data_IF_018686475439
#
_entry.id   IF_018686475439
#
_cell.length_a   1.000
_cell.length_b   1.000
_cell.length_c   1.000
_cell.angle_alpha   90.00
_cell.angle_beta   90.00
_cell.angle_gamma   90.00
#
_symmetry.space_group_name_H-M   'P 1'
#
loop_
_entity.id
_entity.type
_entity.pdbx_description
1 polymer ?
#
# COMPACT_ATOMS: atom_id res chain seq x y z
N UNK A 1 33.09 21.64 -26.18
CA UNK A 1 31.24 21.37 -25.31
C UNK A 1 31.17 20.46 -25.95
N UNK A 2 30.09 19.40 -25.83
CA UNK A 2 29.60 18.06 -26.28
C UNK A 2 27.90 18.72 -26.92
N UNK A 3 27.63 18.52 -28.13
CA UNK A 3 27.09 19.07 -28.91
C UNK A 3 26.19 17.52 -28.95
N UNK A 4 25.10 17.80 -27.82
CA UNK A 4 24.04 16.77 -27.76
C UNK A 4 23.58 16.85 -28.93
N UNK A 5 23.43 15.39 -29.56
CA UNK A 5 22.38 15.68 -30.79
C UNK A 5 21.06 15.42 -30.20
N UNK A 6 19.98 16.25 -30.93
CA UNK A 6 18.24 16.06 -30.55
C UNK A 6 18.07 15.37 -30.56
N UNK A 7 18.09 14.21 -31.55
CA UNK A 7 17.50 12.72 -31.02
C UNK A 7 17.99 12.05 -29.78
N UNK A 8 18.50 12.72 -29.03
CA UNK A 8 19.00 11.88 -27.51
C UNK A 8 18.10 12.00 -26.88
N UNK A 9 17.47 13.75 -26.60
CA UNK A 9 16.62 14.04 -25.35
C UNK A 9 15.56 13.57 -25.70
N UNK A 10 14.92 13.40 -27.37
CA UNK A 10 13.98 13.22 -27.80
C UNK A 10 13.12 11.72 -26.84
N UNK A 11 14.33 10.54 -27.41
CA UNK A 11 14.98 9.01 -27.12
C UNK A 11 14.75 9.20 -25.09
N UNK A 12 15.33 10.09 -24.54
CA UNK A 12 15.91 10.06 -23.63
C UNK A 12 14.12 10.46 -22.78
N UNK A 13 13.19 11.04 -23.23
CA UNK A 13 12.34 11.43 -22.77
C UNK A 13 11.20 10.15 -23.01
N UNK A 14 11.25 9.53 -24.14
CA UNK A 14 10.31 8.36 -24.31
C UNK A 14 10.42 7.50 -23.82
N UNK A 15 12.02 6.87 -22.89
CA UNK A 15 11.94 6.19 -22.14
C UNK A 15 12.09 6.17 -20.98
N UNK A 16 11.81 7.58 -20.65
CA UNK A 16 11.62 8.36 -19.26
C UNK A 16 9.69 7.85 -19.27
N UNK A 17 9.57 8.64 -19.79
CA UNK A 17 7.95 8.06 -20.16
C UNK A 17 7.39 6.81 -20.05
N UNK A 18 7.97 5.74 -20.78
CA UNK A 18 7.68 4.27 -20.51
C UNK A 18 7.71 3.97 -19.70
N UNK A 19 9.06 3.83 -19.02
CA UNK A 19 9.72 3.67 -17.74
C UNK A 19 8.19 4.08 -16.55
N UNK A 20 7.89 5.25 -16.42
CA UNK A 20 6.58 5.99 -15.61
C UNK A 20 5.40 5.28 -15.84
N UNK A 21 4.81 5.26 -17.00
CA UNK A 21 3.92 4.39 -17.59
C UNK A 21 4.35 2.91 -16.82
N UNK A 22 4.81 2.22 -16.95
CA UNK A 22 5.57 0.77 -16.37
C UNK A 22 5.88 0.79 -14.68
N UNK A 23 4.79 2.19 -14.24
CA UNK A 23 5.32 2.06 -12.36
C UNK A 23 7.11 1.32 -12.15
N UNK A 24 8.21 1.73 -13.15
CA UNK A 24 9.97 0.84 -13.06
C UNK A 24 10.46 2.43 -12.36
N UNK A 25 9.82 3.55 -12.68
CA UNK A 25 10.19 4.89 -11.77
C UNK A 25 8.96 5.91 -11.50
N UNK A 26 9.03 6.89 -10.60
CA UNK A 26 8.18 7.98 -9.92
C UNK A 26 8.74 8.72 -9.84
N UNK A 27 8.02 9.74 -10.54
CA UNK A 27 8.29 11.48 -9.98
C UNK A 27 7.36 11.72 -8.70
N UNK A 28 7.90 12.27 -8.16
CA UNK A 28 7.27 12.75 -6.57
C UNK A 28 5.98 13.37 -6.78
N UNK A 29 4.92 13.73 -6.39
CA UNK A 29 3.98 14.57 -6.15
C UNK A 29 4.76 16.21 -5.56
N UNK A 30 5.14 17.39 -6.22
CA UNK A 30 5.31 18.22 -5.83
C UNK A 30 3.94 18.74 -5.19
N UNK A 31 3.82 19.52 -3.79
CA UNK A 31 2.46 20.14 -3.31
C UNK A 31 2.82 21.06 -3.64
N UNK A 32 1.78 22.23 -4.67
CA UNK A 32 1.78 23.40 -5.07
C UNK A 32 1.73 24.12 -3.69
N UNK A 33 1.70 24.39 -2.74
CA UNK A 33 1.98 24.95 -1.49
C UNK A 33 3.38 25.00 -0.45
N UNK A 34 4.45 24.11 -0.75
CA UNK A 34 5.60 24.26 -0.31
C UNK A 34 5.34 23.74 1.07
N UNK A 35 4.14 22.90 1.48
CA UNK A 35 4.29 22.52 3.13
C UNK A 35 5.38 21.21 3.46
N UNK A 36 5.63 20.56 2.32
CA UNK A 36 6.70 19.27 2.61
C UNK A 36 7.51 19.44 1.34
N UNK A 37 8.80 20.24 2.17
CA UNK A 37 9.92 20.42 1.03
C UNK A 37 10.94 18.86 0.66
N UNK A 38 10.63 18.58 -0.94
CA UNK A 38 11.91 19.08 -1.40
C UNK A 38 11.52 19.05 -3.08
N UNK A 39 11.40 20.13 -3.54
CA UNK A 39 10.97 19.97 -4.91
C UNK A 39 12.18 18.83 -5.68
N UNK A 40 12.13 17.62 -5.89
CA UNK A 40 12.65 16.68 -5.99
C UNK A 40 12.20 16.84 -7.67
N UNK A 41 13.27 17.39 -8.79
CA UNK A 41 13.56 17.74 -10.04
C UNK A 41 14.36 15.81 -10.56
N UNK A 42 13.70 15.47 -10.14
CA UNK A 42 14.38 13.58 -10.41
C UNK A 42 13.74 12.56 -9.87
N UNK A 43 13.49 11.69 -10.79
CA UNK A 43 12.66 10.62 -11.03
C UNK A 43 13.69 9.19 -9.20
N UNK A 44 12.41 9.08 -8.84
CA UNK A 44 12.82 7.72 -7.56
C UNK A 44 12.48 6.47 -8.45
N UNK A 45 13.22 5.71 -8.32
CA UNK A 45 13.39 4.36 -8.59
C UNK A 45 13.24 3.20 -6.97
N UNK A 46 11.95 2.69 -6.99
CA UNK A 46 11.55 2.42 -5.64
C UNK A 46 12.42 0.72 -5.80
N UNK A 47 13.11 0.02 -6.73
CA UNK A 47 14.46 -0.83 -6.65
C UNK A 47 15.63 -0.94 -5.96
N UNK A 48 16.18 0.76 -5.86
CA UNK A 48 17.39 0.84 -5.53
C UNK A 48 17.40 1.87 -4.45
N UNK A 49 16.38 2.10 -3.56
CA UNK A 49 16.10 2.59 -2.12
C UNK A 49 16.85 1.37 -1.36
N UNK A 50 17.18 2.69 -0.02
CA UNK A 50 17.83 1.64 0.65
C UNK A 50 17.27 0.51 1.47
N UNK A 51 17.51 -0.08 2.02
CA UNK A 51 16.69 -1.02 2.62
C UNK A 51 16.38 -0.59 4.19
N UNK A 52 15.14 -0.58 4.82
CA UNK A 52 14.75 -0.45 6.09
C UNK A 52 15.84 -0.61 6.78
N UNK A 53 16.01 0.32 7.71
CA UNK A 53 16.79 0.11 9.10
C UNK A 53 16.34 -0.99 9.91
N UNK A 54 16.72 -1.88 10.85
CA UNK A 54 15.60 -3.29 11.53
C UNK A 54 15.85 -2.36 12.54
N UNK A 55 14.64 -2.34 13.36
CA UNK A 55 13.04 -3.42 13.38
C UNK A 55 12.74 -2.63 12.43
N UNK A 56 11.47 -3.32 11.66
CA UNK A 56 10.41 -2.92 10.96
C UNK A 56 9.27 -2.17 12.13
N UNK A 57 9.69 -1.72 13.39
CA UNK A 57 9.14 -0.84 14.49
C UNK A 57 8.13 -0.17 13.76
N UNK A 58 8.31 0.27 12.45
CA UNK A 58 7.86 1.46 12.30
C UNK A 58 5.89 0.93 11.48
N UNK A 59 5.88 -0.04 11.95
CA UNK A 59 4.80 -0.99 11.53
C UNK A 59 4.00 -0.67 12.64
N UNK A 60 4.66 -0.54 14.18
CA UNK A 60 3.55 -0.21 15.33
C UNK A 60 3.68 1.21 15.58
N UNK A 61 2.62 1.84 14.96
CA UNK A 61 2.07 2.60 15.60
C UNK A 61 1.74 2.93 17.01
N UNK A 62 1.85 3.94 18.07
CA UNK A 62 1.48 4.12 19.15
C UNK A 62 0.21 3.18 19.36
N UNK A 63 0.29 2.58 20.44
CA UNK A 63 -0.96 1.65 20.73
C UNK A 63 -2.07 2.87 20.91
N UNK A 64 -2.14 3.51 20.87
CA UNK A 64 -2.81 4.83 21.23
C UNK A 64 -3.67 5.30 19.96
N UNK A 65 -2.96 5.59 18.70
CA UNK A 65 -3.61 6.04 17.38
C UNK A 65 -4.69 4.83 16.92
N UNK A 66 -5.43 5.67 16.55
CA UNK A 66 -6.84 4.78 16.01
C UNK A 66 -6.18 4.20 14.52
N UNK A 67 -6.32 3.24 13.86
CA UNK A 67 -5.89 2.73 13.02
C UNK A 67 -6.70 1.65 12.15
N UNK A 68 -6.45 1.59 10.48
CA UNK A 68 -7.41 0.61 9.94
C UNK A 68 -7.14 -1.00 10.07
N UNK A 69 -7.81 -1.77 10.05
CA UNK A 69 -7.27 -3.60 9.94
C UNK A 69 -6.17 -3.53 8.84
N UNK A 70 -5.67 -4.53 9.28
CA UNK A 70 -4.05 -4.41 8.14
C UNK A 70 -4.81 -5.30 6.69
N UNK A 71 -4.69 -4.61 5.86
CA UNK A 71 -4.92 -5.09 4.16
C UNK A 71 -3.70 -5.49 3.81
N UNK A 72 -3.66 -7.18 3.58
CA UNK A 72 -2.92 -7.75 3.32
C UNK A 72 -3.09 -8.46 1.85
N UNK A 73 -1.84 -7.93 0.54
CA UNK A 73 -2.11 -9.19 -0.38
C UNK A 73 -1.14 -10.26 -0.15
N UNK A 74 -1.63 -11.46 -0.46
CA UNK A 74 -1.20 -13.02 0.01
C UNK A 74 -0.94 -13.66 -1.55
N UNK A 75 0.50 -13.96 -1.94
CA UNK A 75 0.72 -14.50 -3.40
C UNK A 75 0.69 -15.70 -3.25
N UNK A 76 -0.14 -16.58 -3.81
CA UNK A 76 -0.61 -18.26 -3.68
C UNK A 76 0.21 -18.95 -4.22
N UNK A 77 1.27 -18.34 -4.78
CA UNK A 77 2.57 -19.61 -4.99
C UNK A 77 4.07 -18.97 -3.81
N UNK A 78 3.52 -18.64 -2.66
CA UNK A 78 4.55 -18.39 -1.56
C UNK A 78 5.88 -18.04 -2.10
N UNK A 79 5.64 -17.25 -3.40
CA UNK A 79 7.25 -16.25 -4.05
C UNK A 79 6.36 -14.79 -4.46
N UNK A 80 7.12 -13.92 -4.00
CA UNK A 80 6.97 -12.51 -4.27
C UNK A 80 8.14 -11.91 -4.86
N UNK A 81 8.05 -11.64 -6.11
CA UNK A 81 9.22 -11.20 -7.09
C UNK A 81 9.32 -9.58 -6.38
N UNK A 82 10.80 -8.84 -6.12
CA UNK A 82 10.43 -7.89 -5.40
C UNK A 82 9.97 -6.70 -6.50
N UNK A 83 9.96 -6.66 -7.41
CA UNK A 83 9.08 -5.69 -7.88
C UNK A 83 7.72 -5.65 -8.18
N UNK A 84 7.13 -6.50 -7.69
CA UNK A 84 5.43 -6.36 -7.09
C UNK A 84 5.28 -5.57 -5.99
N UNK A 85 6.38 -5.46 -5.18
CA UNK A 85 6.45 -4.46 -4.21
C UNK A 85 6.91 -2.83 -4.76
N UNK A 86 8.05 -3.07 -5.40
CA UNK A 86 8.08 -1.51 -5.88
C UNK A 86 7.13 -0.66 -6.59
N UNK A 87 6.55 -1.32 -7.75
CA UNK A 87 5.35 -1.10 -8.68
C UNK A 87 4.16 0.17 -8.04
N UNK A 88 3.44 -0.89 -6.80
CA UNK A 88 2.73 -0.18 -5.87
C UNK A 88 3.45 1.26 -5.49
N UNK A 89 4.24 1.03 -4.78
CA UNK A 89 5.49 2.23 -3.90
C UNK A 89 5.37 2.76 -5.58
N UNK A 90 5.89 2.78 -6.73
CA UNK A 90 5.71 4.00 -7.63
C UNK A 90 4.85 4.61 -7.88
N UNK A 91 3.34 3.68 -7.83
CA UNK A 91 1.93 4.16 -8.04
C UNK A 91 1.52 5.48 -6.46
N UNK A 92 2.05 4.85 -5.59
CA UNK A 92 1.93 5.58 -4.39
C UNK A 92 2.94 7.45 -4.17
N UNK A 93 3.85 7.04 -4.74
CA UNK A 93 4.88 8.16 -4.91
C UNK A 93 4.53 9.22 -5.73
N UNK A 94 3.72 8.70 -6.76
CA UNK A 94 2.54 9.62 -7.76
C UNK A 94 1.49 10.52 -7.37
N UNK A 95 0.89 9.34 -6.34
CA UNK A 95 -0.52 9.69 -5.71
C UNK A 95 -0.15 10.58 -4.66
N UNK A 96 0.82 10.35 -3.62
CA UNK A 96 0.66 10.91 -1.74
C UNK A 96 2.12 11.51 -1.95
N UNK A 97 2.62 12.58 -1.06
CA UNK A 97 3.61 13.36 -0.76
C UNK A 97 4.13 11.52 0.44
N UNK A 98 5.60 11.82 -0.22
CA UNK A 98 6.09 10.98 0.92
C UNK A 98 6.50 11.54 2.29
N UNK A 99 6.07 10.68 3.38
CA UNK A 99 5.67 11.14 4.72
C UNK A 99 7.34 11.00 5.12
N UNK A 100 7.62 12.29 6.15
CA UNK A 100 8.76 12.55 6.79
C UNK A 100 8.75 12.77 8.10
N UNK A 101 9.57 11.44 9.12
CA UNK A 101 9.64 11.85 9.84
C UNK A 101 11.16 12.19 10.75
N UNK A 102 11.04 13.01 12.04
CA UNK A 102 12.18 13.66 12.11
C UNK A 102 13.35 14.19 11.16
N UNK A 103 12.76 15.00 10.09
CA UNK A 103 13.58 14.86 8.82
C UNK A 103 13.88 14.42 7.51
N UNK A 104 13.54 12.76 8.02
CA UNK A 104 14.14 12.13 7.16
C UNK A 104 12.84 11.55 5.92
N UNK A 105 12.95 11.16 4.67
CA UNK A 105 11.79 10.68 4.13
C UNK A 105 11.81 9.41 4.32
N UNK A 106 10.72 8.53 5.08
CA UNK A 106 10.12 7.38 4.93
C UNK A 106 9.55 6.43 3.77
N UNK A 107 11.47 6.18 3.18
CA UNK A 107 10.74 5.64 1.82
C UNK A 107 11.78 4.68 0.97
N UNK A 108 11.59 3.44 1.69
CA UNK A 108 12.59 2.00 1.82
C UNK A 108 12.65 1.40 0.92
N UNK A 109 13.64 0.53 0.20
CA UNK A 109 13.34 -0.88 0.04
C UNK A 109 12.71 -1.92 0.91
N UNK A 110 11.14 -2.21 0.76
CA UNK A 110 10.80 -2.87 2.06
C UNK A 110 9.65 -2.33 2.73
N UNK A 111 9.61 -0.69 2.51
CA UNK A 111 8.86 0.14 3.70
C UNK A 111 8.53 1.59 2.97
N UNK A 112 7.31 1.82 2.60
CA UNK A 112 7.45 3.22 2.40
C UNK A 112 6.25 3.86 3.17
N UNK A 113 6.09 4.42 3.41
CA UNK A 113 5.06 5.80 4.23
C UNK A 113 4.93 7.05 3.75
N UNK A 114 3.11 7.40 3.21
CA UNK A 114 2.53 8.34 2.08
C UNK A 114 1.77 8.87 2.96
N UNK A 115 2.00 10.62 3.61
CA UNK A 115 0.76 11.27 3.71
C UNK A 115 -0.19 11.46 2.38
N UNK A 116 -0.97 10.52 3.37
CA UNK A 116 -2.76 10.64 2.10
C UNK A 116 -3.46 12.02 2.86
N UNK A 117 -3.33 12.61 3.28
CA UNK A 117 -3.98 13.55 3.75
C UNK A 117 -3.19 14.15 5.18
N UNK A 118 -3.62 15.64 5.82
CA UNK A 118 -3.16 15.68 7.26
C UNK A 118 -3.48 15.04 7.97
N UNK A 119 -4.54 13.93 8.02
CA UNK A 119 -5.05 13.37 8.98
C UNK A 119 -4.47 12.07 8.95
N UNK A 120 -4.31 11.17 7.93
CA UNK A 120 -4.31 10.13 7.94
C UNK A 120 -2.40 9.99 6.82
N UNK A 121 -1.77 8.46 7.28
CA UNK A 121 -0.74 8.33 6.64
C UNK A 121 -1.08 6.87 6.19
N UNK A 122 -0.09 6.83 4.95
CA UNK A 122 -0.39 4.89 4.50
C UNK A 122 0.94 4.20 4.68
N UNK A 123 1.06 3.16 5.26
CA UNK A 123 2.07 2.76 5.31
C UNK A 123 2.12 0.90 4.58
N UNK A 124 3.07 1.07 3.82
CA UNK A 124 3.36 0.00 3.03
C UNK A 124 4.71 -0.55 3.26
N UNK A 125 4.45 -2.39 3.53
CA UNK A 125 5.59 -2.86 3.43
C UNK A 125 5.31 -4.19 2.61
N UNK A 126 6.66 -5.28 2.52
CA UNK A 126 6.15 -6.34 1.96
C UNK A 126 7.25 -7.41 3.30
N UNK A 127 6.73 -8.38 3.33
CA UNK A 127 7.46 -9.45 3.95
C UNK A 127 7.17 -10.93 3.28
N UNK A 128 8.15 -11.48 3.29
CA UNK A 128 7.91 -12.79 2.27
C UNK A 128 7.41 -12.81 1.38
N UNK A 129 6.13 -13.16 1.41
CA UNK A 129 5.23 -13.21 0.02
C UNK A 129 4.09 -12.17 0.12
N UNK A 130 4.08 -11.45 0.90
CA UNK A 130 3.00 -10.67 1.39
C UNK A 130 3.19 -9.12 1.25
N UNK A 131 2.03 -8.33 0.57
CA UNK A 131 2.50 -6.89 0.75
C UNK A 131 0.98 -6.34 1.56
N UNK A 132 1.60 -5.67 2.92
CA UNK A 132 0.88 -5.06 4.49
C UNK A 132 0.60 -3.47 3.22
N UNK A 133 -0.20 -3.26 4.17
CA UNK A 133 -0.67 -2.07 3.91
C UNK A 133 -1.77 -1.59 4.70
N UNK A 134 -1.80 -0.56 5.78
CA UNK A 134 -2.42 -0.12 6.58
C UNK A 134 -2.62 1.69 7.04
N UNK A 135 -3.62 2.24 6.88
CA UNK A 135 -3.70 3.41 7.47
C UNK A 135 -3.31 4.05 8.94
N UNK A 136 -3.08 4.83 9.11
CA UNK A 136 -2.60 4.81 10.36
C UNK A 136 -3.36 7.00 10.61
N UNK A 137 -4.16 7.04 11.95
CA UNK A 137 -4.73 8.56 12.08
C UNK A 137 -3.52 9.03 12.99
N UNK A 138 -2.88 10.00 12.12
CA UNK A 138 -1.61 11.14 13.15
C UNK A 138 -2.76 11.95 13.94
N UNK A 139 -3.65 12.49 13.68
CA UNK A 139 -4.42 13.08 14.75
C UNK A 139 -5.03 12.60 16.21
N UNK A 140 -5.04 13.04 17.52
CA UNK A 140 -5.29 12.72 18.42
C UNK A 140 -6.61 12.94 19.04
N UNK A 141 -7.25 14.04 18.19
CA UNK A 141 -8.75 14.13 18.53
C UNK A 141 -10.29 13.66 17.12
N UNK A 142 -9.48 12.95 16.45
CA UNK A 142 -10.28 12.59 15.13
C UNK A 142 -11.16 11.37 15.41
N UNK A 143 -11.86 11.38 15.29
CA UNK A 143 -12.42 9.82 14.95
C UNK A 143 -12.21 9.41 13.60
N UNK A 144 -11.81 8.15 13.94
CA UNK A 144 -10.64 7.57 12.40
C UNK A 144 -11.84 7.08 10.90
N UNK A 145 -13.13 7.60 11.17
CA UNK A 145 -14.30 6.91 10.37
C UNK A 145 -15.07 7.40 9.33
N UNK A 146 -14.39 8.98 9.63
CA UNK A 146 -15.12 10.09 8.31
C UNK A 146 -14.38 9.61 6.70
N UNK A 147 -13.32 9.03 6.72
CA UNK A 147 -12.79 9.15 5.19
C UNK A 147 -13.03 7.58 4.64
N UNK A 148 -14.23 6.76 5.33
CA UNK A 148 -13.83 5.65 4.54
C UNK A 148 -13.90 5.11 2.79
N UNK A 149 -14.01 6.91 2.55
CA UNK A 149 -14.19 6.39 0.55
C UNK A 149 -12.81 6.64 0.08
N UNK A 150 -11.76 7.74 1.08
CA UNK A 150 -9.91 7.37 1.09
C UNK A 150 -9.67 5.96 1.25
N UNK A 151 -10.20 5.24 2.01
CA UNK A 151 -9.13 3.82 2.56
C UNK A 151 -9.94 3.14 1.46
N UNK A 152 -10.61 2.95 0.42
CA UNK A 152 -11.44 2.07 -0.25
C UNK A 152 -10.42 2.88 -1.77
N UNK A 153 -10.02 3.87 -1.76
CA UNK A 153 -9.04 4.63 -2.91
C UNK A 153 -8.18 4.03 -3.00
N UNK A 154 -7.25 3.99 -1.98
CA UNK A 154 -6.02 3.33 -1.52
C UNK A 154 -6.26 1.68 -1.86
N UNK A 155 -6.97 1.16 -1.77
CA UNK A 155 -6.96 -0.03 -1.49
C UNK A 155 -6.72 -0.33 -3.50
N UNK A 156 -8.38 0.40 -3.91
CA UNK A 156 -8.30 0.04 -5.47
C UNK A 156 -7.09 0.61 -6.17
N UNK A 157 -6.53 1.67 -5.86
CA UNK A 157 -5.02 1.98 -6.44
C UNK A 157 -4.13 0.75 -6.26
N UNK A 158 -4.00 0.54 -5.06
CA UNK A 158 -2.97 -0.82 -5.10
C UNK A 158 -2.90 -2.14 -5.51
N UNK A 159 -4.19 -2.57 -5.55
CA UNK A 159 -5.26 -4.00 -6.28
C UNK A 159 -5.20 -3.56 -7.26
N UNK A 160 -5.38 -2.56 -7.99
CA UNK A 160 -5.06 -1.98 -9.50
C UNK A 160 -3.63 -2.35 -9.70
N UNK A 161 -2.92 -2.33 -9.02
CA UNK A 161 -1.33 -1.38 -9.79
C UNK A 161 -0.94 -3.56 -9.44
N UNK A 162 -0.75 -4.16 -8.59
CA UNK A 162 -0.77 -5.55 -8.33
C UNK A 162 -1.35 -6.50 -9.54
N UNK A 163 -2.59 -6.09 -10.14
CA UNK A 163 -3.46 -6.76 -10.99
C UNK A 163 -2.89 -6.64 -12.26
N UNK A 164 -2.61 -5.48 -12.60
CA UNK A 164 -1.90 -5.38 -14.09
C UNK A 164 -0.46 -6.01 -14.23
N UNK A 165 0.14 -6.49 -12.84
CA UNK A 165 1.09 -6.68 -13.38
C UNK A 165 0.95 -8.62 -13.23
N UNK A 166 0.01 -9.17 -12.47
CA UNK A 166 -0.09 -10.48 -12.19
C UNK A 166 -0.13 -10.95 -14.03
N UNK A 167 -1.48 -10.10 -14.57
CA UNK A 167 -1.62 -10.41 -15.94
C UNK A 167 0.06 -10.58 -16.49
N UNK A 168 0.84 -10.40 -16.56
CA UNK A 168 2.15 -10.69 -16.57
C UNK A 168 3.02 -11.53 -16.76
N UNK A 169 2.90 -11.92 -15.35
CA UNK A 169 3.36 -12.86 -14.32
C UNK A 169 2.92 -14.51 -13.59
N UNK A 170 1.62 -14.92 -14.22
CA UNK A 170 0.73 -15.49 -13.95
C UNK A 170 0.65 -16.06 -12.32
N UNK A 171 1.06 -14.91 -11.40
CA UNK A 171 1.01 -15.25 -9.99
C UNK A 171 -0.52 -14.74 -9.79
N UNK A 172 -0.80 -15.60 -8.92
CA UNK A 172 -2.41 -15.12 -8.06
C UNK A 172 -2.16 -14.66 -7.14
N UNK A 173 -2.87 -13.48 -6.14
CA UNK A 173 -2.80 -13.30 -5.12
C UNK A 173 -4.46 -12.82 -4.30
N UNK A 174 -4.59 -13.13 -2.93
CA UNK A 174 -5.83 -12.95 -2.54
C UNK A 174 -5.59 -11.72 -1.52
N UNK A 175 -6.61 -11.18 -1.75
CA UNK A 175 -6.91 -10.28 -0.37
C UNK A 175 -7.08 -10.56 0.78
N UNK A 176 -6.55 -10.24 1.96
CA UNK A 176 -6.70 -10.76 3.60
C UNK A 176 -7.08 -9.19 4.50
N UNK A 177 -7.48 -9.73 5.46
CA UNK A 177 -7.22 -8.76 6.50
C UNK A 177 -6.84 -9.26 7.62
N UNK A 178 -6.22 -8.65 8.15
CA UNK A 178 -5.72 -9.36 9.87
C UNK A 178 -6.58 -8.45 10.57
N UNK A 179 -6.74 -9.45 11.54
CA UNK A 179 -7.35 -9.38 12.80
C UNK A 179 -6.71 -8.07 13.26
N UNK A 180 -7.90 -6.85 14.22
CA UNK A 180 -7.26 -5.76 14.20
C UNK A 180 -6.51 -5.56 15.30
N UNK A 181 -6.66 -6.55 16.52
CA UNK A 181 -6.31 -6.80 17.84
C UNK A 181 -4.70 -7.40 17.75
N UNK A 182 -4.06 -7.76 16.84
CA UNK A 182 -3.14 -8.60 16.45
C UNK A 182 -2.19 -7.21 15.72
N UNK A 183 -1.01 -7.55 16.49
CA UNK A 183 0.57 -6.60 15.77
C UNK A 183 0.76 -7.17 14.42
N UNK A 184 1.26 -6.70 13.30
CA UNK A 184 1.71 -7.27 12.18
C UNK A 184 2.72 -8.17 12.58
N UNK A 185 2.25 -9.22 12.32
CA UNK A 185 3.46 -10.40 12.83
C UNK A 185 3.60 -11.26 11.84
N UNK A 186 4.81 -11.70 11.62
CA UNK A 186 5.50 -13.10 10.29
C UNK A 186 4.00 -13.82 10.13
N UNK A 187 3.59 -14.34 11.29
CA UNK A 187 3.09 -15.52 10.94
C UNK A 187 1.71 -15.38 10.05
N UNK A 188 0.90 -16.09 8.95
CA UNK A 188 0.31 -16.00 8.22
C UNK A 188 -1.03 -16.51 8.85
N UNK A 189 -1.31 -17.14 9.53
CA UNK A 189 -2.44 -17.72 10.85
C UNK A 189 -3.66 -16.94 11.12
N UNK A 190 -3.16 -15.58 11.01
CA UNK A 190 -4.00 -14.23 11.54
C UNK A 190 -4.86 -13.66 10.18
N UNK A 191 -4.40 -13.78 9.20
CA UNK A 191 -5.15 -13.23 7.72
C UNK A 191 -6.01 -13.86 7.46
N UNK A 192 -7.53 -13.38 7.70
CA UNK A 192 -8.26 -13.79 7.54
C UNK A 192 -9.25 -13.40 5.66
N UNK A 193 -9.07 -14.22 4.48
CA UNK A 193 -9.08 -13.83 3.39
C UNK A 193 -10.06 -13.40 3.56
N UNK A 194 -10.62 -12.60 2.32
CA UNK A 194 -12.01 -11.59 2.01
C UNK A 194 -13.29 -12.32 1.90
N UNK A 195 -13.06 -13.40 0.80
CA UNK A 195 -13.91 -14.21 -0.03
C UNK A 195 -14.77 -14.94 1.04
N UNK A 196 -13.68 -14.95 2.23
CA UNK A 196 -14.77 -16.01 3.62
C UNK A 196 -15.72 -15.34 4.05
N UNK A 197 -15.63 -13.65 4.03
CA UNK A 197 -16.80 -12.72 4.79
C UNK A 197 -18.21 -12.76 3.48
N UNK A 198 -18.16 -12.97 2.34
CA UNK A 198 -19.31 -13.24 1.67
C UNK A 198 -20.36 -14.18 2.11
N UNK A 199 -19.61 -15.20 2.96
CA UNK A 199 -20.55 -16.56 3.01
C UNK A 199 -20.64 -16.26 5.10
N UNK A 200 -19.57 -15.71 5.59
CA UNK A 200 -19.74 -15.90 6.78
C UNK A 200 -19.51 -14.39 7.28
N UNK A 201 -20.33 -14.68 8.79
CA UNK A 201 -20.73 -12.83 8.82
C UNK A 201 -19.62 -12.70 10.67
N UNK A 202 -18.94 -13.67 11.16
CA UNK A 202 -18.11 -13.55 11.46
C UNK A 202 -16.82 -15.01 10.93
N UNK A 203 -15.58 -14.96 10.98
CA UNK A 203 -14.84 -15.62 11.35
C UNK A 203 -13.59 -15.79 12.86
N UNK A 204 -13.67 -17.23 13.43
CA UNK A 204 -13.12 -17.81 14.44
C UNK A 204 -11.74 -17.07 14.51
N UNK A 205 -11.44 -16.24 15.82
CA UNK A 205 -10.03 -15.91 15.52
C UNK A 205 -9.49 -15.87 17.09
N UNK A 206 -8.70 -16.54 17.15
CA UNK A 206 -8.36 -17.00 18.98
C UNK A 206 -7.63 -15.85 19.23
N UNK A 207 -7.18 -14.52 19.31
CA UNK A 207 -6.85 -13.61 20.01
C UNK A 207 -7.36 -12.63 20.18
N UNK A 208 -9.08 -12.02 19.63
CA UNK A 208 -9.43 -11.18 19.84
C UNK A 208 -10.71 -11.46 20.89
N UNK A 209 -11.61 -10.70 21.59
CA UNK A 209 -12.14 -10.97 22.40
C UNK A 209 -13.59 -10.12 22.07
N UNK A 210 -14.76 -10.59 21.75
CA UNK A 210 -15.09 -12.47 21.56
C UNK A 210 -14.19 -12.80 20.37
N UNK A 211 -13.45 -14.22 20.69
CA UNK A 211 -12.99 -15.06 20.14
C UNK A 211 -13.32 -15.15 18.09
N UNK A 212 -14.04 -14.08 17.84
CA UNK A 212 -14.14 -14.11 16.51
C UNK A 212 -14.24 -12.42 15.71
N UNK A 213 -13.78 -12.47 14.61
CA UNK A 213 -13.84 -10.81 14.39
C UNK A 213 -15.29 -11.05 13.00
N UNK A 214 -15.93 -10.05 13.19
CA UNK A 214 -16.98 -9.15 12.87
C UNK A 214 -16.49 -9.07 11.49
N UNK A 215 -17.99 -9.79 10.33
CA UNK A 215 -17.47 -8.96 8.49
C UNK A 215 -17.43 -7.09 8.97
N UNK A 216 -18.25 -6.74 9.42
CA UNK A 216 -18.48 -5.61 9.99
C UNK A 216 -17.20 -4.79 10.32
N UNK A 217 -16.74 -5.35 11.58
CA UNK A 217 -15.26 -4.75 12.05
C UNK A 217 -14.23 -4.93 10.77
N UNK A 218 -13.83 -6.07 10.21
CA UNK A 218 -12.94 -6.55 9.12
C UNK A 218 -12.81 -5.46 8.06
N UNK A 219 -14.45 -5.59 7.69
CA UNK A 219 -13.92 -4.99 5.79
C UNK A 219 -14.65 -3.63 6.08
N UNK A 220 -15.32 -2.67 6.61
CA UNK A 220 -15.80 -1.54 6.89
C UNK A 220 -14.92 -0.25 6.49
N UNK A 221 -13.77 -0.37 6.47
CA UNK A 221 -12.57 0.36 6.08
C UNK A 221 -12.23 0.04 4.76
N UNK A 222 -12.40 -1.18 4.24
CA UNK A 222 -11.61 -1.12 2.96
C UNK A 222 -12.51 -1.69 1.88
N UNK A 223 -13.57 -2.04 2.43
CA UNK A 223 -14.56 -2.39 1.11
C UNK A 223 -15.62 -1.70 1.52
N UNK A 224 -16.54 -1.80 0.45
CA UNK A 224 -18.43 -1.30 0.53
C UNK A 224 -18.71 -2.43 0.81
N UNK A 225 -19.71 -1.66 1.91
CA UNK A 225 -21.11 -2.51 2.63
C UNK A 225 -21.51 -3.82 1.65
N UNK A 226 -21.49 -2.86 0.24
CA UNK A 226 -22.22 -3.95 -0.56
C UNK A 226 -20.88 -4.62 -1.23
N UNK A 227 -20.53 -5.94 -0.75
CA UNK A 227 -20.02 -6.65 -1.41
C UNK A 227 -21.34 -6.94 -2.98
N UNK A 228 -22.10 -5.96 -2.97
CA UNK A 228 -22.71 -6.25 -4.69
C UNK A 228 -22.10 -7.15 -5.32
N UNK A 229 -22.78 -8.10 -5.78
CA UNK A 229 -22.69 -9.56 -6.69
C UNK A 229 -21.51 -9.32 -7.54
N UNK A 230 -20.54 -10.00 -7.15
CA UNK A 230 -19.27 -10.12 -7.98
C UNK A 230 -20.12 -10.56 -9.42
N UNK A 231 -19.42 -9.56 -10.31
CA UNK A 231 -19.46 -10.01 -11.62
C UNK A 231 -18.89 -11.23 -11.67
N UNK A 232 -20.14 -12.30 -12.33
CA UNK A 232 -19.43 -13.32 -12.65
C UNK A 232 -18.34 -13.36 -13.90
N UNK A 233 -17.21 -13.33 -14.09
CA UNK A 233 -16.79 -13.68 -15.39
C UNK A 233 -16.77 -14.32 -15.92
N UNK A 234 -17.85 -14.13 -16.26
CA UNK A 234 -18.20 -14.68 -17.47
C UNK A 234 -17.29 -15.07 -18.78
N UNK A 235 -16.90 -16.18 -18.86
CA UNK A 235 -15.94 -17.09 -20.17
C UNK A 235 -14.90 -16.29 -20.04
#
# INVERSE_FOLDING_TARGET
MKNSHPYIHEYQSAVTNYMEYLNVIAKHLTSEEGITGIPLDFHIVPCLLSKAPPPLHIYTSPPDKPQTPVLAFVFCGKFLPPSFFHRPVAVCIRAWPICQERGQCCLFNGLAIFTVNDTYTLRICYMDYIIYARIVCCSENEKVYNFIWLFQEVRRKLKKSLKDFVHLSSSVFEECIQCPGMKVSLHNEWLFIVKQFKYKNAIACPVCNPNSVTRSNAMKHWFKERLDRIETDDE
#
